data_IF_643940699146
#
_entry.id   IF_643940699146
#
_cell.length_a   1.000
_cell.length_b   1.000
_cell.length_c   1.000
_cell.angle_alpha   90.00
_cell.angle_beta   90.00
_cell.angle_gamma   90.00
#
_symmetry.space_group_name_H-M   'P 1'
#
loop_
_entity.id
_entity.type
_entity.pdbx_description
1 polymer ?
#
# COMPACT_ATOMS: atom_id res chain seq x y z
N UNK A 1 -69.60 -47.92 14.42
CA UNK A 1 -69.55 -48.75 14.89
C UNK A 1 -68.13 -49.97 14.46
N UNK A 2 -67.24 -50.26 15.20
CA UNK A 2 -66.36 -51.49 14.63
C UNK A 2 -65.77 -50.96 13.51
N UNK A 3 -64.55 -50.83 13.78
CA UNK A 3 -63.13 -51.41 12.82
C UNK A 3 -63.22 -52.68 13.27
N UNK A 4 -62.33 -53.36 12.11
CA UNK A 4 -61.11 -52.95 12.01
C UNK A 4 -59.93 -54.10 11.02
N UNK A 5 -58.90 -53.66 11.05
CA UNK A 5 -57.63 -54.75 10.71
C UNK A 5 -57.92 -55.78 9.46
N UNK A 6 -56.30 -55.52 8.05
CA UNK A 6 -55.53 -56.20 8.65
C UNK A 6 -54.13 -56.09 7.24
N UNK A 7 -53.48 -55.98 7.53
CA UNK A 7 -51.79 -55.72 6.89
C UNK A 7 -52.25 -57.24 6.13
N UNK A 8 -51.55 -56.83 5.17
CA UNK A 8 -50.68 -58.30 4.58
C UNK A 8 -49.22 -57.41 3.61
N UNK A 9 -47.66 -57.69 4.44
CA UNK A 9 -47.10 -58.19 3.69
C UNK A 9 -46.57 -58.63 2.79
N UNK A 10 -46.05 -58.40 1.38
CA UNK A 10 -45.81 -59.50 0.44
C UNK A 10 -43.91 -58.75 0.07
N UNK A 11 -43.06 -59.38 0.50
CA UNK A 11 -42.30 -59.05 -0.01
C UNK A 11 -41.37 -59.73 -1.13
N UNK A 12 -41.14 -58.76 -1.88
CA UNK A 12 -40.17 -59.68 -3.32
C UNK A 12 -38.75 -59.18 -3.42
N UNK A 13 -37.63 -59.15 -2.94
CA UNK A 13 -36.60 -58.93 -2.78
C UNK A 13 -36.07 -59.43 -4.36
N UNK A 14 -35.64 -58.10 -5.33
CA UNK A 14 -34.93 -58.30 -6.38
C UNK A 14 -33.37 -57.37 -6.17
N UNK A 15 -32.95 -58.24 -6.04
CA UNK A 15 -31.05 -57.00 -6.48
C UNK A 15 -30.78 -57.26 -7.75
N UNK A 16 -30.95 -55.75 -8.19
CA UNK A 16 -30.42 -55.54 -9.12
C UNK A 16 -29.35 -54.38 -9.24
N UNK A 17 -28.15 -54.71 -9.52
CA UNK A 17 -27.25 -53.39 -10.55
C UNK A 17 -26.77 -52.39 -9.72
N UNK A 18 -25.61 -52.07 -8.96
CA UNK A 18 -25.36 -51.01 -8.19
C UNK A 18 -24.32 -50.35 -9.93
N UNK A 19 -25.91 -49.10 -9.81
CA UNK A 19 -25.19 -48.06 -10.82
C UNK A 19 -24.56 -46.93 -9.29
N UNK A 20 -23.45 -46.91 -10.00
CA UNK A 20 -22.75 -45.82 -8.44
C UNK A 20 -23.29 -44.73 -8.73
N UNK A 21 -24.37 -43.94 -8.19
CA UNK A 21 -24.63 -42.58 -8.49
C UNK A 21 -23.27 -42.04 -7.82
N UNK A 22 -22.67 -40.86 -9.12
CA UNK A 22 -21.84 -39.80 -8.93
C UNK A 22 -22.01 -38.79 -7.85
N UNK A 23 -22.04 -38.73 -6.57
CA UNK A 23 -22.49 -37.71 -5.88
C UNK A 23 -21.78 -36.72 -6.34
N UNK A 24 -22.49 -35.89 -6.41
CA UNK A 24 -22.04 -34.10 -7.08
C UNK A 24 -21.34 -34.01 -5.33
N UNK A 25 -19.95 -33.71 -5.68
CA UNK A 25 -19.02 -33.07 -4.64
C UNK A 25 -19.40 -32.08 -4.36
N UNK A 26 -19.75 -31.76 -3.36
CA UNK A 26 -20.00 -30.38 -2.83
C UNK A 26 -19.11 -29.37 -2.56
N UNK A 27 -18.34 -28.48 -3.38
CA UNK A 27 -17.14 -27.90 -3.57
C UNK A 27 -17.20 -27.01 -1.79
N UNK A 28 -16.47 -27.29 -0.58
CA UNK A 28 -16.26 -26.51 0.14
C UNK A 28 -16.32 -25.17 -0.16
N UNK A 29 -17.05 -24.11 0.34
CA UNK A 29 -16.61 -22.50 0.27
C UNK A 29 -15.08 -22.68 0.72
N UNK A 30 -14.15 -22.01 -0.11
CA UNK A 30 -12.70 -22.30 0.15
C UNK A 30 -13.24 -20.73 1.25
N UNK A 31 -12.35 -21.17 2.13
CA UNK A 31 -12.34 -20.14 3.34
C UNK A 31 -11.52 -19.01 2.49
N UNK A 32 -11.37 -17.34 2.85
CA UNK A 32 -10.81 -16.66 1.74
C UNK A 32 -8.96 -17.02 2.83
N UNK A 33 -8.35 -16.89 1.98
CA UNK A 33 -6.93 -17.81 2.32
C UNK A 33 -6.72 -16.33 2.79
N UNK A 34 -6.57 -16.18 4.08
CA UNK A 34 -5.94 -14.97 4.80
C UNK A 34 -4.29 -14.86 4.15
N UNK A 35 -4.01 -14.34 3.54
CA UNK A 35 -2.65 -14.35 3.05
C UNK A 35 -2.22 -13.35 4.15
N UNK A 36 -0.99 -14.41 4.81
CA UNK A 36 -0.06 -13.82 5.65
C UNK A 36 0.39 -11.88 5.43
N UNK A 37 0.54 -11.24 6.34
CA UNK A 37 0.41 -10.05 6.07
C UNK A 37 1.48 -9.66 4.91
N UNK A 38 1.35 -9.22 3.52
CA UNK A 38 2.23 -9.17 2.82
C UNK A 38 3.40 -7.37 3.59
N UNK A 39 4.19 -8.42 3.70
CA UNK A 39 5.49 -7.63 4.26
C UNK A 39 5.32 -5.78 3.94
N UNK A 40 4.89 -5.11 4.38
CA UNK A 40 5.12 -3.51 3.50
C UNK A 40 6.69 -3.01 3.38
N UNK A 41 6.46 -2.32 2.40
CA UNK A 41 7.77 -1.92 2.02
C UNK A 41 7.82 -0.29 1.49
N UNK A 42 8.85 0.19 1.25
CA UNK A 42 9.13 1.62 0.97
C UNK A 42 10.12 2.02 0.53
N UNK A 43 10.35 2.44 -0.75
CA UNK A 43 11.56 2.92 -0.88
C UNK A 43 11.85 3.55 -2.18
N UNK A 44 12.50 4.73 -2.17
CA UNK A 44 13.34 6.03 -3.01
C UNK A 44 14.35 5.12 -4.23
N UNK A 45 13.45 5.20 -5.15
CA UNK A 45 14.29 4.82 -6.54
C UNK A 45 15.10 5.83 -7.27
N UNK A 46 14.23 7.13 -7.37
CA UNK A 46 14.80 8.37 -7.51
C UNK A 46 14.43 9.48 -7.70
N UNK A 47 14.79 10.34 -7.04
CA UNK A 47 14.84 12.19 -7.25
C UNK A 47 14.28 12.59 -8.65
N UNK A 48 12.88 12.32 -8.28
CA UNK A 48 12.34 12.88 -9.89
C UNK A 48 12.18 14.40 -10.22
N UNK A 49 12.17 14.55 -11.39
CA UNK A 49 12.52 15.92 -12.01
C UNK A 49 11.65 17.00 -11.22
N UNK A 50 12.23 17.97 -10.83
CA UNK A 50 11.60 19.28 -10.59
C UNK A 50 10.57 19.55 -11.60
N UNK A 51 9.18 19.91 -11.44
CA UNK A 51 8.19 20.13 -12.18
C UNK A 51 7.69 21.61 -11.85
N UNK A 52 8.28 22.62 -11.17
CA UNK A 52 8.11 24.02 -10.50
C UNK A 52 9.29 24.45 -9.89
N UNK A 53 8.57 25.40 -9.79
CA UNK A 53 9.39 26.36 -8.74
C UNK A 53 9.60 25.85 -6.95
N UNK A 54 8.19 24.66 -6.46
CA UNK A 54 7.95 24.60 -5.50
C UNK A 54 7.23 23.17 -5.84
N UNK A 55 7.41 22.49 -6.59
CA UNK A 55 6.92 21.14 -6.72
C UNK A 55 8.05 20.17 -7.75
N UNK A 56 8.03 18.94 -7.21
CA UNK A 56 8.80 17.80 -7.41
C UNK A 56 8.01 16.44 -7.92
N UNK A 57 8.53 15.54 -8.63
CA UNK A 57 7.70 13.92 -8.04
C UNK A 57 9.20 13.15 -7.73
N UNK A 58 8.72 12.40 -7.46
CA UNK A 58 9.34 10.75 -6.55
C UNK A 58 9.25 9.61 -7.45
N UNK A 59 10.13 8.84 -7.81
CA UNK A 59 9.90 7.88 -8.34
C UNK A 59 10.51 6.68 -7.35
N UNK A 60 8.84 6.21 -6.90
CA UNK A 60 9.60 4.84 -5.30
C UNK A 60 8.63 3.62 -5.98
N UNK A 61 9.34 2.69 -5.14
CA UNK A 61 9.33 0.92 -5.46
C UNK A 61 8.41 0.81 -3.49
N UNK A 62 7.20 0.36 -3.64
CA UNK A 62 6.52 -0.12 -2.39
C UNK A 62 5.94 -1.81 -2.77
N UNK A 63 5.73 -1.83 -1.61
CA UNK A 63 4.39 -3.21 -1.44
C UNK A 63 3.17 -2.60 -0.22
N UNK A 64 2.18 -2.69 -0.01
CA UNK A 64 1.27 -2.51 1.25
C UNK A 64 -0.11 -3.63 1.00
N UNK A 65 -0.44 -2.80 1.50
CA UNK A 65 -2.09 -3.59 1.79
C UNK A 65 -3.08 -2.81 2.74
N UNK A 66 -4.34 -2.52 2.44
CA UNK A 66 -5.07 -1.64 2.44
C UNK A 66 -6.52 -1.68 1.83
N UNK A 67 -7.33 -0.90 2.86
CA UNK A 67 -8.60 0.11 1.86
C UNK A 67 -8.07 1.42 1.55
N UNK A 68 -9.01 1.85 0.88
CA UNK A 68 -8.73 3.59 0.33
C UNK A 68 -8.38 4.30 1.49
N UNK A 69 -9.32 3.65 2.57
CA UNK A 69 -9.32 4.86 3.79
C UNK A 69 -8.57 4.26 4.75
N UNK A 70 -7.34 3.42 4.70
CA UNK A 70 -6.44 3.21 5.69
C UNK A 70 -5.34 3.68 4.77
N UNK A 71 -4.86 4.04 3.44
CA UNK A 71 -4.11 4.38 2.94
C UNK A 71 -3.67 5.27 2.39
N UNK A 72 -2.85 5.65 2.58
CA UNK A 72 -2.08 7.28 2.70
C UNK A 72 -0.50 7.11 2.54
N UNK A 73 0.12 8.10 1.98
CA UNK A 73 1.69 8.75 1.84
C UNK A 73 2.14 9.84 1.95
N UNK A 74 3.28 10.19 2.85
CA UNK A 74 3.64 11.58 3.14
C UNK A 74 4.60 11.47 2.52
N UNK A 75 5.11 12.31 1.68
CA UNK A 75 6.30 12.87 0.52
C UNK A 75 7.11 14.34 1.29
N UNK A 76 8.07 14.39 1.46
CA UNK A 76 8.74 15.58 1.97
C UNK A 76 10.81 15.54 0.80
N UNK A 77 10.36 17.06 0.17
CA UNK A 77 11.42 16.79 -0.61
C UNK A 77 12.27 18.57 0.54
N UNK A 78 13.68 17.95 0.97
CA UNK A 78 14.37 19.67 1.24
C UNK A 78 15.85 19.43 0.82
N UNK A 79 15.99 20.82 0.11
CA UNK A 79 17.37 21.60 -0.26
C UNK A 79 18.14 22.72 1.14
N UNK A 80 19.22 22.13 1.07
CA UNK A 80 20.46 23.07 1.78
C UNK A 80 20.56 24.02 0.84
N UNK A 81 20.64 25.49 1.70
CA UNK A 81 21.59 26.45 0.35
C UNK A 81 22.38 26.37 -0.40
N UNK A 82 23.24 25.01 0.22
CA UNK A 82 24.52 24.86 -0.67
C UNK A 82 24.07 24.10 -2.16
N UNK A 83 22.91 23.48 -2.50
CA UNK A 83 22.84 22.73 -3.23
C UNK A 83 23.39 21.26 -2.94
N UNK A 84 24.37 21.23 -2.34
CA UNK A 84 24.85 20.04 -2.02
C UNK A 84 24.31 18.97 -0.98
N UNK A 85 24.58 17.64 -0.72
CA UNK A 85 24.27 16.75 0.58
C UNK A 85 24.90 17.30 1.86
N UNK A 86 23.52 17.42 2.76
CA UNK A 86 23.61 18.00 4.42
C UNK A 86 22.72 17.17 5.26
N UNK A 87 23.63 16.07 6.10
CA UNK A 87 23.37 15.35 6.83
C UNK A 87 22.31 15.71 7.62
N UNK A 88 22.46 17.18 8.39
CA UNK A 88 21.13 17.61 9.24
C UNK A 88 20.19 17.61 8.90
N UNK A 89 19.92 17.87 7.59
CA UNK A 89 18.46 17.93 6.93
C UNK A 89 17.56 16.61 7.40
N UNK A 90 18.44 15.44 7.51
CA UNK A 90 18.23 14.22 8.32
C UNK A 90 17.40 14.31 10.11
N UNK A 91 17.98 15.22 10.35
CA UNK A 91 17.60 15.70 11.85
C UNK A 91 16.39 16.35 11.80
N UNK A 92 16.09 17.59 10.61
CA UNK A 92 15.06 18.40 10.67
C UNK A 92 13.59 18.04 10.50
N UNK A 93 13.36 16.47 10.58
CA UNK A 93 11.77 16.19 10.76
C UNK A 93 10.90 16.55 9.76
N UNK A 94 9.97 17.92 9.61
CA UNK A 94 9.29 18.74 8.94
C UNK A 94 9.86 19.82 8.87
N UNK A 95 11.23 19.77 8.35
CA UNK A 95 11.83 20.92 7.42
C UNK A 95 12.11 22.94 8.40
N UNK A 96 11.23 22.81 9.54
CA UNK A 96 11.48 23.88 10.03
C UNK A 96 12.61 23.87 11.20
N UNK A 97 13.96 23.23 11.22
CA UNK A 97 15.24 23.03 12.07
C UNK A 97 16.03 24.39 11.63
N UNK A 98 15.88 24.64 10.51
CA UNK A 98 16.91 26.40 9.68
C UNK A 98 17.90 25.69 9.18
N UNK A 99 17.92 24.51 8.95
CA UNK A 99 18.90 24.30 7.33
C UNK A 99 18.28 23.85 6.46
N UNK A 100 16.98 23.31 6.35
CA UNK A 100 16.47 23.61 4.53
C UNK A 100 16.29 24.97 4.19
N UNK A 101 17.13 25.52 2.76
CA UNK A 101 16.74 26.80 2.39
C UNK A 101 15.67 26.27 1.53
N UNK A 102 15.22 25.37 1.21
CA UNK A 102 13.85 25.38 0.55
C UNK A 102 13.35 23.75 1.24
N UNK A 103 11.31 23.78 0.95
CA UNK A 103 11.04 22.69 1.83
C UNK A 103 10.02 22.48 1.39
N UNK A 104 9.74 21.29 0.39
CA UNK A 104 8.25 21.05 0.05
C UNK A 104 7.51 19.82 0.69
N UNK A 105 6.28 19.53 0.85
CA UNK A 105 6.10 18.55 1.75
C UNK A 105 4.12 18.19 0.92
N UNK A 106 3.79 17.08 0.87
CA UNK A 106 1.99 16.42 0.39
C UNK A 106 2.19 15.48 0.96
N UNK A 107 0.84 15.16 2.07
CA UNK A 107 0.13 13.99 2.07
C UNK A 107 -0.58 13.68 0.92
N UNK A 108 0.18 13.50 -0.50
CA UNK A 108 -0.35 13.21 -1.93
C UNK A 108 -0.26 11.70 -2.19
N UNK A 109 -1.47 11.51 -3.02
CA UNK A 109 -1.08 10.06 -3.73
C UNK A 109 -2.07 9.27 -3.50
N UNK A 110 -2.04 7.95 -4.53
CA UNK A 110 -3.33 7.06 -4.04
C UNK A 110 -2.38 5.88 -3.98
N UNK A 111 -2.32 5.42 -3.36
CA UNK A 111 -0.72 4.00 -3.94
C UNK A 111 -2.31 2.73 -3.74
N UNK A 112 -1.29 2.00 -4.57
CA UNK A 112 -2.03 1.14 -5.00
C UNK A 112 -1.76 0.02 -3.70
N UNK A 113 -2.57 -0.80 -2.74
CA UNK A 113 -2.01 -1.11 -1.79
C UNK A 113 -2.87 -2.88 -2.01
N UNK A 114 -2.36 -3.73 -3.19
CA UNK A 114 -3.11 -5.30 -3.48
C UNK A 114 -2.06 -6.01 -2.95
N UNK A 115 -1.16 -6.02 -2.07
CA UNK A 115 -0.46 -6.87 -1.61
C UNK A 115 0.63 -7.16 -2.76
N UNK A 116 0.96 -6.33 -3.96
CA UNK A 116 1.94 -6.28 -4.66
C UNK A 116 2.78 -5.60 -4.82
N UNK A 117 3.89 -5.73 -5.26
CA UNK A 117 5.22 -4.65 -5.72
C UNK A 117 4.84 -3.39 -6.69
N UNK A 118 4.42 -2.66 -6.20
CA UNK A 118 4.47 -1.18 -7.39
C UNK A 118 5.72 -0.25 -7.24
N UNK A 119 5.61 0.38 -8.78
CA UNK A 119 6.45 1.45 -9.02
C UNK A 119 5.24 3.02 -9.65
N UNK A 120 6.09 4.29 -8.56
CA UNK A 120 4.57 4.43 -9.00
C UNK A 120 5.72 6.29 -8.66
N UNK A 121 5.32 7.13 -9.23
CA UNK A 121 5.61 8.53 -9.15
C UNK A 121 4.13 8.79 -8.28
N UNK A 122 5.00 9.81 -6.90
CA UNK A 122 4.80 10.83 -6.42
C UNK A 122 4.78 11.91 -6.70
N UNK A 123 3.62 12.85 -6.48
CA UNK A 123 4.08 14.50 -6.64
C UNK A 123 4.19 15.30 -4.61
N UNK A 124 4.74 16.17 -5.19
CA UNK A 124 5.47 16.74 -3.70
C UNK A 124 5.41 18.62 -4.75
N UNK A 125 4.48 19.26 -3.35
CA UNK A 125 4.51 20.57 -3.30
C UNK A 125 4.36 21.41 -2.64
N UNK A 126 4.44 22.82 -2.28
CA UNK A 126 4.21 23.12 -0.89
C UNK A 126 2.25 24.17 -0.95
N UNK A 127 1.68 22.83 -1.49
CA UNK A 127 -0.13 23.26 -1.16
C UNK A 127 -0.47 23.37 -0.10
N UNK A 128 -0.11 22.06 1.07
CA UNK A 128 -0.08 22.01 2.16
C UNK A 128 1.12 22.65 2.81
N UNK A 129 2.15 22.34 3.14
CA UNK A 129 3.28 23.21 3.52
C UNK A 129 4.32 22.88 3.24
N UNK A 130 5.22 24.39 3.14
CA UNK A 130 6.96 24.33 2.42
C UNK A 130 7.25 25.91 2.55
N UNK A 131 8.53 26.21 1.86
CA UNK A 131 8.57 27.28 1.86
C UNK A 131 9.94 27.37 0.99
N UNK A 132 10.45 28.39 0.06
CA UNK A 132 11.48 28.57 -0.38
C UNK A 132 11.63 27.87 -1.75
N UNK A 133 12.41 27.76 -3.07
CA UNK A 133 12.55 27.59 -4.03
C UNK A 133 13.18 26.01 -4.00
N UNK A 134 12.71 25.24 -5.06
CA UNK A 134 13.39 24.07 -5.25
C UNK A 134 14.13 24.44 -6.35
N UNK A 135 15.75 24.18 -6.39
CA UNK A 135 16.33 24.61 -7.59
C UNK A 135 17.27 22.98 -7.87
N UNK A 136 17.71 23.24 -9.15
CA UNK A 136 18.41 21.46 -9.34
C UNK A 136 19.47 21.63 -8.79
N UNK A 137 19.68 20.25 -8.03
CA UNK A 137 20.85 19.94 -7.28
C UNK A 137 20.39 19.03 -6.18
N UNK A 138 21.18 18.52 -5.01
CA UNK A 138 20.99 17.52 -4.29
C UNK A 138 19.41 18.15 -3.40
N UNK A 139 19.02 17.04 -3.06
CA UNK A 139 17.53 16.91 -2.14
C UNK A 139 18.05 15.81 -1.15
N UNK A 140 16.88 16.06 -0.01
CA UNK A 140 17.06 14.93 1.20
C UNK A 140 15.71 14.67 0.78
N UNK A 141 14.94 13.37 0.43
CA UNK A 141 13.41 12.44 0.00
C UNK A 141 13.70 12.00 1.58
N UNK A 142 11.90 12.04 2.05
CA UNK A 142 11.67 11.69 2.60
C UNK A 142 10.07 10.83 1.84
N UNK A 143 9.90 9.27 2.06
CA UNK A 143 8.78 8.82 1.46
C UNK A 143 8.34 7.79 2.86
N UNK A 144 7.14 8.09 3.02
CA UNK A 144 6.13 7.70 4.30
C UNK A 144 5.22 6.73 3.75
N UNK A 145 4.73 5.45 4.13
CA UNK A 145 3.61 4.53 4.06
C UNK A 145 2.64 4.39 4.64
N UNK A 146 1.48 4.42 4.48
CA UNK A 146 0.65 4.02 6.04
C UNK A 146 -0.19 3.17 5.08
N UNK A 147 -0.30 1.90 5.69
CA UNK A 147 -0.94 0.93 5.62
C UNK A 147 -1.85 -0.24 6.79
N UNK A 148 -3.09 -0.93 6.13
CA UNK A 148 -3.68 -1.57 7.25
C UNK A 148 -2.70 -1.78 8.16
N UNK A 149 -1.70 -2.28 8.38
CA UNK A 149 -0.75 -2.45 9.25
C UNK A 149 0.27 -1.28 10.20
N UNK A 150 0.47 -0.68 8.90
CA UNK A 150 1.39 0.57 9.45
C UNK A 150 0.64 2.23 9.73
N UNK A 151 -0.41 2.26 10.35
CA UNK A 151 -1.11 3.03 10.56
C UNK A 151 -0.71 4.26 11.26
N UNK A 152 -0.13 4.15 12.68
CA UNK A 152 0.84 5.54 12.96
C UNK A 152 2.37 5.21 13.45
N UNK A 153 3.21 4.46 12.68
CA UNK A 153 4.19 4.26 12.25
C UNK A 153 4.59 3.86 10.97
N UNK A 154 4.90 5.08 10.02
CA UNK A 154 4.97 4.53 8.46
C UNK A 154 6.33 3.09 8.24
N UNK A 155 5.72 2.58 7.32
CA UNK A 155 7.47 2.12 6.49
C UNK A 155 8.01 3.34 5.96
N UNK A 156 9.09 3.58 5.94
CA UNK A 156 9.66 4.71 5.37
C UNK A 156 10.70 4.71 4.82
N UNK A 157 11.37 5.33 3.71
CA UNK A 157 12.53 5.45 2.93
C UNK A 157 13.32 6.79 2.90
N UNK A 158 14.80 7.71 3.39
CA UNK A 158 15.00 8.77 3.20
C UNK A 158 16.24 8.22 2.54
N UNK A 159 16.55 8.96 1.28
CA UNK A 159 17.49 8.97 0.23
C UNK A 159 17.88 10.49 -0.26
N UNK A 160 19.38 10.66 -0.48
CA UNK A 160 19.51 12.02 -1.03
C UNK A 160 19.83 11.39 -2.71
N UNK A 161 18.84 12.57 -3.04
CA UNK A 161 19.34 12.53 -4.45
C UNK A 161 19.25 13.44 -5.65
N UNK A 162 19.20 13.52 -6.67
CA UNK A 162 19.67 14.90 -7.65
C UNK A 162 18.25 15.48 -8.14
N UNK A 163 17.69 16.41 -7.96
CA UNK A 163 17.24 17.19 -8.74
C UNK A 163 17.14 17.92 -10.31
N UNK A 164 16.49 17.69 -10.98
CA UNK A 164 16.85 17.68 -12.46
C UNK A 164 16.12 18.93 -12.66
#
# INVERSE_FOLDING_TARGET
MRSPRTAVLAAVIGIAAALGTATPALAAPSAPATSAPATSRAEVIDVATRTGSTTATILVRYTCTGSAEQVHTWVSVKQAKSLTSDKRLMEEGTGYGGVAAAWSQSHGGSPICDGKQHYSLFSVDQEEAGYGTLKRGMAYIQFCLFDAYNTQIPVSDMEFGYLL
#
